data_IF_229439364499
#
_entry.id   IF_229439364499
#
_cell.length_a   1.000
_cell.length_b   1.000
_cell.length_c   1.000
_cell.angle_alpha   90.00
_cell.angle_beta   90.00
_cell.angle_gamma   90.00
#
_symmetry.space_group_name_H-M   'P 1'
#
loop_
_entity.id
_entity.type
_entity.pdbx_description
1 polymer ?
#
# COMPACT_ATOMS: atom_id res chain seq x y z
N UNK A 1 -10.36 9.43 -35.69
CA UNK A 1 -12.08 9.31 -34.92
C UNK A 1 -12.64 10.41 -34.29
N UNK A 2 -14.05 11.03 -34.49
CA UNK A 2 -14.38 11.69 -33.79
C UNK A 2 -14.69 11.73 -32.40
N UNK A 3 -15.41 12.74 -31.42
CA UNK A 3 -15.47 12.73 -30.02
C UNK A 3 -16.98 11.73 -29.67
N UNK A 4 -16.75 10.91 -30.32
CA UNK A 4 -18.32 9.27 -30.27
C UNK A 4 -17.66 7.99 -30.67
N UNK A 5 -16.30 8.09 -31.20
CA UNK A 5 -16.04 6.96 -31.13
C UNK A 5 -16.58 5.79 -32.73
N UNK A 6 -16.79 6.58 -33.13
CA UNK A 6 -17.51 6.23 -34.84
C UNK A 6 -16.29 6.74 -35.91
N UNK A 7 -16.56 5.44 -36.98
CA UNK A 7 -15.16 5.32 -37.70
C UNK A 7 -16.07 6.51 -38.76
N UNK A 8 -15.20 7.38 -39.64
CA UNK A 8 -16.02 8.50 -40.42
C UNK A 8 -16.71 7.60 -41.50
N UNK A 9 -17.61 8.12 -41.89
CA UNK A 9 -18.43 7.40 -43.13
C UNK A 9 -17.64 7.02 -44.69
N UNK A 10 -16.29 7.26 -44.85
CA UNK A 10 -15.39 7.50 -45.55
C UNK A 10 -14.55 6.28 -45.89
N UNK A 11 -15.30 5.36 -45.06
CA UNK A 11 -14.82 3.54 -45.61
C UNK A 11 -15.18 2.67 -46.57
N UNK A 12 -15.71 3.42 -47.15
CA UNK A 12 -16.67 2.62 -48.20
C UNK A 12 -16.59 3.58 -49.73
N UNK A 13 -15.29 4.27 -49.88
CA UNK A 13 -14.54 4.91 -51.20
C UNK A 13 -13.65 3.22 -51.62
N UNK A 14 -13.80 2.64 -52.73
CA UNK A 14 -12.99 1.47 -52.92
C UNK A 14 -11.72 2.38 -53.26
N UNK A 15 -10.34 1.84 -52.65
CA UNK A 15 -9.59 1.76 -52.94
C UNK A 15 -8.63 2.06 -54.09
N UNK A 16 -8.62 3.18 -54.53
CA UNK A 16 -7.51 2.91 -55.50
C UNK A 16 -6.23 2.27 -55.56
N UNK A 17 -5.59 1.38 -55.09
CA UNK A 17 -4.30 1.43 -55.38
C UNK A 17 -3.61 0.92 -56.45
N UNK A 18 -2.64 1.49 -56.45
CA UNK A 18 -1.36 1.01 -57.82
C UNK A 18 -1.28 -0.35 -57.55
N UNK A 19 -1.08 -0.89 -59.03
CA UNK A 19 -0.97 -2.47 -59.44
C UNK A 19 0.47 -2.99 -59.73
N UNK A 20 1.45 -1.78 -59.13
CA UNK A 20 2.77 -2.99 -58.38
C UNK A 20 2.47 -3.85 -58.11
N UNK A 21 3.42 -4.59 -58.17
CA UNK A 21 3.67 -5.74 -57.56
C UNK A 21 4.73 -5.79 -56.45
N UNK A 22 4.93 -5.42 -54.93
CA UNK A 22 5.66 -5.21 -53.48
C UNK A 22 4.80 -5.41 -52.05
N UNK A 23 4.98 -7.07 -52.88
CA UNK A 23 4.37 -7.65 -51.42
C UNK A 23 4.81 -7.17 -50.19
N UNK A 24 3.75 -7.34 -49.05
CA UNK A 24 4.02 -6.97 -47.94
C UNK A 24 2.79 -8.16 -46.88
N UNK A 25 3.57 -9.06 -45.72
CA UNK A 25 3.06 -9.61 -45.36
C UNK A 25 2.53 -9.05 -43.64
N UNK A 26 0.81 -8.61 -43.88
CA UNK A 26 0.60 -7.92 -42.86
C UNK A 26 0.41 -9.16 -41.73
N UNK A 27 0.34 -8.26 -40.20
CA UNK A 27 0.29 -8.51 -39.10
C UNK A 27 -0.77 -9.51 -38.88
N UNK A 28 -1.91 -9.79 -39.78
CA UNK A 28 -2.86 -10.48 -40.07
C UNK A 28 -2.45 -11.37 -40.57
N UNK A 29 -1.18 -11.99 -40.81
CA UNK A 29 -0.74 -12.83 -41.68
C UNK A 29 -1.57 -13.17 -42.99
N UNK A 30 -1.83 -12.39 -43.90
CA UNK A 30 -1.71 -12.06 -45.17
C UNK A 30 -0.58 -11.91 -45.90
N UNK A 31 -0.87 -12.16 -47.13
CA UNK A 31 0.12 -11.46 -47.95
C UNK A 31 -0.93 -10.29 -48.61
N UNK A 32 0.01 -9.45 -49.00
CA UNK A 32 -0.98 -8.27 -49.27
C UNK A 32 0.05 -7.93 -51.30
N UNK A 33 -0.28 -7.68 -52.44
CA UNK A 33 0.16 -7.20 -53.42
C UNK A 33 1.20 -6.10 -53.11
N UNK A 34 0.89 -4.87 -52.74
CA UNK A 34 1.70 -3.69 -51.59
C UNK A 34 0.59 -3.35 -50.75
N UNK A 35 1.79 -2.27 -50.28
CA UNK A 35 1.15 -1.76 -48.61
C UNK A 35 0.26 -0.81 -49.24
N UNK A 36 -0.35 -0.58 -49.71
CA UNK A 36 -1.57 0.17 -50.61
C UNK A 36 -3.04 -0.48 -49.84
N UNK A 37 -2.48 -1.98 -50.73
CA UNK A 37 -3.55 -3.05 -50.42
C UNK A 37 -3.71 -3.28 -48.90
N UNK A 38 -2.66 -3.37 -48.00
CA UNK A 38 -2.54 -4.00 -47.08
C UNK A 38 -3.26 -2.71 -45.91
N UNK A 39 -3.18 -1.42 -46.00
CA UNK A 39 -3.62 -0.23 -45.49
C UNK A 39 -5.31 -0.19 -45.53
N UNK A 40 -5.84 -0.77 -47.16
CA UNK A 40 -6.93 -0.46 -47.76
C UNK A 40 -8.18 -1.82 -46.78
N UNK A 41 -7.27 -2.54 -46.35
CA UNK A 41 -7.63 -3.95 -45.65
C UNK A 41 -7.76 -3.54 -43.92
N UNK A 42 -7.08 -2.23 -43.69
CA UNK A 42 -7.07 -2.27 -42.58
C UNK A 42 -5.86 -2.68 -41.92
N UNK A 43 -4.83 -2.95 -42.51
CA UNK A 43 -3.67 -4.04 -42.02
C UNK A 43 -2.42 -2.50 -42.18
N UNK A 44 -2.38 -1.86 -40.93
CA UNK A 44 -1.26 -0.73 -40.65
C UNK A 44 0.23 -1.19 -40.26
N UNK A 45 0.36 -2.35 -40.08
CA UNK A 45 1.73 -2.88 -39.87
C UNK A 45 1.64 -4.41 -40.86
N UNK A 46 2.78 -4.26 -40.94
CA UNK A 46 3.51 -5.03 -42.63
C UNK A 46 4.67 -5.15 -42.64
N UNK A 47 5.43 -6.16 -43.20
CA UNK A 47 6.71 -6.46 -43.24
C UNK A 47 6.75 -6.74 -44.52
N UNK A 48 8.14 -6.34 -45.43
CA UNK A 48 8.54 -6.36 -47.05
C UNK A 48 8.22 -7.59 -47.01
N UNK A 49 8.19 -8.33 -48.21
CA UNK A 49 7.80 -9.51 -48.60
C UNK A 49 6.05 -10.52 -48.47
N UNK A 50 6.39 -11.22 -49.21
CA UNK A 50 5.18 -12.41 -49.02
C UNK A 50 5.20 -12.91 -47.57
N UNK A 51 3.72 -13.31 -46.83
CA UNK A 51 3.82 -14.22 -45.79
C UNK A 51 4.50 -15.32 -45.83
N UNK A 52 5.41 -16.13 -45.35
CA UNK A 52 5.50 -17.49 -45.66
C UNK A 52 5.14 -18.16 -44.31
N UNK A 53 4.80 -19.63 -44.79
CA UNK A 53 4.47 -20.70 -43.40
C UNK A 53 5.89 -21.13 -43.03
N UNK A 54 5.63 -20.74 -41.78
CA UNK A 54 6.46 -21.29 -40.78
C UNK A 54 6.07 -22.24 -39.83
N UNK A 55 6.73 -23.08 -38.77
CA UNK A 55 6.48 -23.56 -38.04
C UNK A 55 7.54 -23.74 -37.12
N UNK A 56 6.64 -23.91 -36.03
CA UNK A 56 8.32 -23.98 -34.84
C UNK A 56 8.72 -25.19 -34.15
N UNK A 57 9.48 -25.24 -34.10
CA UNK A 57 10.59 -26.55 -33.73
C UNK A 57 11.01 -26.80 -32.63
N UNK A 58 10.90 -27.83 -31.77
CA UNK A 58 12.16 -27.81 -30.66
C UNK A 58 13.43 -27.72 -31.07
N UNK A 59 13.93 -26.35 -30.21
CA UNK A 59 15.65 -26.17 -30.47
C UNK A 59 16.47 -27.42 -30.10
N UNK A 60 17.28 -28.21 -31.16
CA UNK A 60 17.90 -29.51 -31.46
C UNK A 60 16.97 -30.67 -31.72
N UNK A 61 15.74 -30.49 -31.65
CA UNK A 61 15.36 -31.70 -32.25
C UNK A 61 15.22 -31.75 -34.04
N UNK A 62 15.20 -33.59 -34.53
CA UNK A 62 14.94 -33.61 -35.74
C UNK A 62 13.44 -33.63 -36.29
N UNK A 63 13.05 -32.84 -37.12
CA UNK A 63 11.81 -32.94 -37.78
C UNK A 63 10.96 -34.46 -37.87
N UNK A 64 10.46 -34.44 -36.70
CA UNK A 64 9.23 -36.02 -36.87
C UNK A 64 7.85 -34.86 -36.50
N UNK A 65 7.36 -35.30 -37.91
CA UNK A 65 6.19 -34.72 -37.79
C UNK A 65 5.03 -34.62 -36.80
N UNK A 66 4.87 -35.17 -35.76
CA UNK A 66 4.08 -34.85 -34.39
C UNK A 66 4.16 -34.03 -33.80
N UNK A 67 4.70 -33.08 -33.42
CA UNK A 67 5.33 -31.86 -32.92
C UNK A 67 5.55 -30.36 -33.10
N UNK A 68 5.36 -30.53 -34.95
CA UNK A 68 5.34 -29.21 -34.81
C UNK A 68 4.39 -27.92 -35.07
N UNK A 69 3.80 -26.89 -34.50
CA UNK A 69 2.78 -25.71 -34.61
C UNK A 69 3.04 -25.02 -35.75
N UNK A 70 2.01 -25.08 -36.45
CA UNK A 70 2.25 -24.59 -37.91
C UNK A 70 1.53 -22.70 -37.60
N UNK A 71 2.27 -21.47 -38.11
CA UNK A 71 2.28 -20.42 -37.45
C UNK A 71 2.37 -19.55 -38.90
N UNK A 72 1.05 -18.91 -39.09
CA UNK A 72 1.33 -17.62 -40.07
C UNK A 72 1.97 -16.59 -39.52
N UNK A 73 2.31 -17.08 -38.36
CA UNK A 73 2.96 -15.40 -38.50
C UNK A 73 4.72 -15.49 -38.65
N UNK A 74 5.09 -13.85 -38.50
CA UNK A 74 6.07 -13.57 -39.18
C UNK A 74 7.52 -14.05 -38.76
N UNK A 75 8.54 -14.19 -39.05
CA UNK A 75 9.61 -15.29 -38.64
C UNK A 75 10.08 -15.02 -37.56
N UNK A 76 9.73 -13.95 -36.33
CA UNK A 76 10.25 -13.57 -34.98
C UNK A 76 9.10 -14.18 -33.98
N UNK A 77 8.02 -14.64 -34.10
CA UNK A 77 7.81 -15.34 -33.12
C UNK A 77 7.22 -17.12 -33.15
N UNK A 78 8.03 -17.32 -32.96
CA UNK A 78 8.03 -19.02 -32.25
C UNK A 78 8.32 -18.39 -30.00
N UNK A 79 7.30 -19.71 -29.67
CA UNK A 79 6.99 -19.29 -28.57
C UNK A 79 8.50 -19.75 -27.20
N UNK A 80 8.58 -19.22 -26.20
CA UNK A 80 10.27 -19.65 -25.80
C UNK A 80 10.59 -21.09 -25.65
N UNK A 81 11.88 -21.34 -26.73
CA UNK A 81 12.21 -22.78 -26.64
C UNK A 81 12.01 -23.18 -27.98
N UNK A 82 11.42 -22.82 -28.82
CA UNK A 82 11.39 -23.24 -30.72
C UNK A 82 11.88 -22.21 -31.80
N UNK A 83 12.16 -22.56 -32.25
CA UNK A 83 12.92 -21.91 -34.00
C UNK A 83 12.08 -22.35 -34.47
N UNK A 84 12.58 -21.63 -36.34
CA UNK A 84 11.55 -21.76 -37.26
C UNK A 84 12.22 -22.67 -37.88
N UNK A 85 10.95 -23.27 -38.66
CA UNK A 85 11.71 -24.69 -40.12
C UNK A 85 11.37 -24.20 -41.21
N UNK A 86 11.17 -24.36 -42.29
CA UNK A 86 10.93 -23.71 -43.52
C UNK A 86 9.99 -25.10 -44.66
N UNK A 87 10.44 -26.47 -43.81
CA UNK A 87 10.04 -27.45 -44.91
C UNK A 87 8.67 -27.41 -45.08
N UNK A 88 8.18 -27.72 -46.32
CA UNK A 88 6.41 -28.17 -46.78
C UNK A 88 6.56 -29.98 -47.28
N UNK A 89 7.62 -30.48 -47.10
CA UNK A 89 7.19 -32.09 -47.65
C UNK A 89 6.79 -32.79 -46.64
N UNK A 90 6.83 -32.78 -45.46
CA UNK A 90 6.32 -33.85 -43.55
C UNK A 90 5.14 -33.11 -43.07
N UNK A 91 4.10 -33.39 -43.71
CA UNK A 91 2.97 -33.38 -42.91
C UNK A 91 1.59 -34.03 -43.63
N UNK A 92 1.30 -35.22 -42.67
CA UNK A 92 -0.41 -36.13 -42.91
C UNK A 92 -0.80 -35.83 -41.63
N UNK A 93 -1.76 -35.40 -41.41
CA UNK A 93 -3.00 -35.09 -40.43
C UNK A 93 -2.84 -35.50 -38.72
N UNK A 94 -3.20 -35.18 -38.11
CA UNK A 94 -4.50 -35.48 -37.44
C UNK A 94 -4.56 -34.69 -36.37
N UNK A 95 -6.02 -34.18 -35.70
CA UNK A 95 -6.13 -33.07 -34.69
C UNK A 95 -6.32 -33.23 -33.34
N UNK A 96 -6.06 -32.45 -32.85
CA UNK A 96 -5.71 -32.20 -31.11
C UNK A 96 -6.92 -30.92 -30.86
N UNK A 97 -7.96 -31.04 -29.56
CA UNK A 97 -8.90 -30.83 -29.44
C UNK A 97 -8.43 -30.02 -27.83
N UNK A 98 -8.98 -28.71 -27.62
CA UNK A 98 -9.02 -28.21 -26.20
C UNK A 98 -8.49 -26.99 -26.09
N UNK A 99 -9.14 -25.87 -25.19
CA UNK A 99 -10.24 -25.45 -24.98
C UNK A 99 -10.44 -24.46 -24.92
N UNK A 100 -11.44 -23.62 -24.90
CA UNK A 100 -12.56 -22.53 -24.92
C UNK A 100 -11.94 -21.17 -23.95
N UNK A 101 -12.26 -20.08 -25.18
CA UNK A 101 -11.13 -18.95 -25.03
C UNK A 101 -11.40 -18.44 -23.87
N UNK A 102 -10.12 -17.81 -22.59
CA UNK A 102 -10.43 -17.12 -21.55
C UNK A 102 -10.17 -15.73 -22.22
N UNK A 103 -11.41 -14.90 -22.19
CA UNK A 103 -11.28 -13.16 -22.56
C UNK A 103 -10.18 -12.16 -22.25
N UNK A 104 -9.71 -11.07 -22.77
CA UNK A 104 -8.41 -10.95 -22.85
C UNK A 104 -7.99 -10.61 -21.86
N UNK A 105 -6.66 -10.92 -21.30
CA UNK A 105 -5.66 -9.68 -21.35
C UNK A 105 -5.37 -9.01 -21.92
N UNK A 106 -5.60 -7.85 -21.50
CA UNK A 106 -5.10 -6.39 -21.76
C UNK A 106 -3.39 -7.03 -21.34
N UNK A 107 -2.14 -6.64 -22.29
CA UNK A 107 -1.18 -6.52 -22.13
C UNK A 107 -0.89 -5.02 -20.83
N UNK A 108 -0.45 -5.91 -20.11
CA UNK A 108 -0.08 -4.65 -19.15
C UNK A 108 1.18 -4.30 -19.67
N UNK A 109 1.60 -2.92 -20.61
CA UNK A 109 2.27 -2.30 -20.57
C UNK A 109 3.21 -2.43 -19.66
N UNK A 110 4.18 -2.33 -19.75
CA UNK A 110 5.51 -1.73 -18.78
C UNK A 110 5.78 -1.20 -19.83
N UNK A 111 6.64 0.44 -18.66
CA UNK A 111 7.83 0.22 -18.65
C UNK A 111 8.12 1.27 -17.47
N UNK A 112 7.56 2.13 -16.84
CA UNK A 112 7.67 2.60 -15.63
C UNK A 112 6.88 2.72 -14.74
N UNK A 113 7.49 2.70 -13.16
CA UNK A 113 6.38 3.08 -12.16
C UNK A 113 5.57 4.27 -12.21
N UNK A 114 4.06 4.19 -11.96
CA UNK A 114 3.63 5.50 -11.43
C UNK A 114 3.73 6.11 -10.24
N UNK A 115 2.82 7.40 -9.79
CA UNK A 115 3.44 8.04 -8.29
C UNK A 115 2.97 7.27 -7.15
N UNK A 116 3.61 6.67 -6.33
CA UNK A 116 2.98 5.61 -5.48
C UNK A 116 3.34 3.98 -5.64
N UNK A 117 4.28 3.93 -6.62
CA UNK A 117 4.42 2.63 -7.21
C UNK A 117 5.64 2.33 -6.60
N UNK A 118 5.83 0.75 -6.12
CA UNK A 118 7.05 0.70 -6.00
C UNK A 118 8.57 0.85 -7.33
N UNK A 119 9.37 1.03 -7.16
CA UNK A 119 10.89 1.48 -7.74
C UNK A 119 11.70 0.83 -7.55
N UNK A 120 12.75 0.85 -8.54
CA UNK A 120 14.29 0.60 -8.49
C UNK A 120 15.14 1.49 -8.88
N UNK A 121 16.69 1.70 -8.37
CA UNK A 121 17.62 2.49 -8.86
C UNK A 121 18.60 1.90 -9.46
N UNK A 122 18.64 2.22 -10.25
CA UNK A 122 20.34 1.65 -11.03
C UNK A 122 21.42 2.27 -11.92
N UNK A 123 22.52 2.24 -11.34
CA UNK A 123 23.84 3.15 -11.77
C UNK A 123 23.75 2.46 -13.27
N UNK A 124 24.21 3.96 -14.14
CA UNK A 124 24.07 3.37 -15.47
C UNK A 124 25.73 3.25 -15.69
N UNK A 125 26.37 2.78 -17.06
CA UNK A 125 28.27 2.62 -16.95
C UNK A 125 28.54 3.97 -16.63
N UNK A 126 28.06 4.99 -16.85
CA UNK A 126 28.66 6.43 -16.70
C UNK A 126 28.68 7.49 -15.26
N UNK A 127 28.10 6.47 -14.20
CA UNK A 127 27.85 7.01 -13.18
C UNK A 127 26.60 7.25 -12.79
N UNK A 128 25.93 7.78 -13.61
CA UNK A 128 24.74 8.54 -13.66
C UNK A 128 23.50 7.52 -13.12
N UNK A 129 22.61 7.72 -12.17
CA UNK A 129 21.71 7.13 -11.39
C UNK A 129 20.48 7.40 -12.34
N UNK A 130 19.35 6.16 -12.94
CA UNK A 130 18.41 6.54 -13.04
C UNK A 130 17.09 5.45 -12.20
N UNK A 131 15.65 5.81 -12.85
CA UNK A 131 15.01 5.16 -11.76
C UNK A 131 13.94 4.44 -12.45
N UNK A 132 12.86 3.51 -12.38
CA UNK A 132 11.73 2.66 -13.06
C UNK A 132 10.61 3.88 -12.94
N UNK A 133 10.68 5.18 -12.53
CA UNK A 133 9.41 6.00 -12.36
C UNK A 133 9.40 6.44 -13.82
N UNK A 134 7.84 7.02 -14.19
CA UNK A 134 7.19 7.76 -15.25
C UNK A 134 7.59 9.80 -15.08
N UNK A 135 7.49 9.97 -16.54
CA UNK A 135 7.29 11.44 -15.98
C UNK A 135 7.74 12.42 -15.32
N UNK A 136 9.45 12.32 -14.75
CA UNK A 136 10.12 13.11 -14.54
C UNK A 136 9.69 12.26 -13.20
N UNK A 137 8.76 11.70 -12.05
CA UNK A 137 8.78 11.11 -10.54
C UNK A 137 10.38 10.80 -10.69
N UNK A 138 10.66 10.60 -9.46
CA UNK A 138 11.82 9.95 -8.90
C UNK A 138 11.56 8.61 -7.95
N UNK A 139 12.43 8.09 -7.40
CA UNK A 139 12.57 6.72 -6.69
C UNK A 139 12.93 7.05 -5.42
N UNK A 140 11.58 7.30 -4.69
CA UNK A 140 12.54 7.54 -3.14
C UNK A 140 13.19 6.67 -2.28
N UNK A 141 14.31 7.34 -1.53
CA UNK A 141 14.35 6.19 -0.11
C UNK A 141 13.67 5.00 0.27
N UNK A 142 12.77 5.13 0.12
CA UNK A 142 11.87 4.05 0.65
C UNK A 142 11.13 3.19 -0.67
N UNK A 143 11.83 3.05 -2.02
CA UNK A 143 11.76 2.66 -2.70
C UNK A 143 10.30 2.58 -3.73
N UNK A 144 9.78 3.82 -3.96
CA UNK A 144 8.36 4.23 -4.43
C UNK A 144 8.61 5.33 -5.02
N UNK A 145 8.05 5.44 -6.23
CA UNK A 145 7.92 6.42 -7.09
C UNK A 145 7.31 7.99 -6.94
N UNK A 146 7.85 9.39 -6.62
CA UNK A 146 7.10 10.07 -5.68
C UNK A 146 7.57 11.30 -6.93
N UNK A 147 6.49 12.19 -7.28
CA UNK A 147 6.50 13.74 -7.84
C UNK A 147 7.11 14.42 -7.35
N UNK A 148 8.03 15.24 -7.20
CA UNK A 148 9.13 15.87 -6.87
C UNK A 148 8.57 17.49 -7.16
N UNK A 149 7.64 18.06 -8.15
CA UNK A 149 7.05 18.56 -8.05
C UNK A 149 5.97 19.41 -7.51
N UNK A 150 5.28 18.30 -6.79
CA UNK A 150 4.17 18.24 -5.59
C UNK A 150 4.94 17.94 -4.42
N UNK A 151 5.93 17.78 -4.33
CA UNK A 151 7.00 18.07 -2.44
C UNK A 151 6.29 18.89 -1.75
N UNK A 152 5.65 18.54 -0.79
CA UNK A 152 5.79 19.50 0.26
C UNK A 152 5.89 18.92 1.57
N UNK A 153 6.51 19.60 2.01
CA UNK A 153 6.41 19.47 3.79
C UNK A 153 6.15 20.88 5.02
N UNK A 154 5.32 20.14 5.96
CA UNK A 154 4.46 20.92 6.79
C UNK A 154 5.85 20.63 8.07
N UNK A 155 5.55 22.12 8.73
CA UNK A 155 6.99 21.48 10.06
C UNK A 155 5.80 22.12 11.05
N UNK A 156 5.47 21.99 12.08
CA UNK A 156 4.71 22.90 13.15
C UNK A 156 5.37 23.74 13.92
N UNK A 157 6.45 24.07 14.19
CA UNK A 157 7.61 24.80 15.26
C UNK A 157 8.07 25.91 13.53
N UNK A 158 7.71 25.82 12.47
CA UNK A 158 8.51 26.92 11.61
C UNK A 158 9.92 26.40 11.85
N UNK A 159 10.67 25.70 12.02
CA UNK A 159 12.06 25.88 11.61
C UNK A 159 13.11 25.15 12.53
N UNK A 160 13.85 25.48 12.96
CA UNK A 160 15.00 25.26 13.71
C UNK A 160 14.83 25.55 15.25
N UNK A 161 13.94 24.87 16.55
CA UNK A 161 13.85 25.68 17.31
C UNK A 161 14.01 24.25 18.62
N UNK A 162 15.30 24.14 19.02
CA UNK A 162 15.32 22.98 20.28
C UNK A 162 14.35 23.31 21.15
N UNK A 163 13.73 24.63 21.55
CA UNK A 163 12.77 24.72 22.40
C UNK A 163 11.27 24.36 22.44
N UNK A 164 10.88 23.82 21.25
CA UNK A 164 9.94 23.88 21.00
C UNK A 164 9.63 22.57 19.91
N UNK A 165 8.46 21.35 20.83
CA UNK A 165 8.61 20.31 19.90
C UNK A 165 7.75 20.58 18.73
N UNK A 166 8.86 19.91 17.66
CA UNK A 166 8.31 19.97 16.57
C UNK A 166 7.95 18.80 15.87
N UNK A 167 7.02 18.49 14.98
CA UNK A 167 6.46 17.82 14.49
C UNK A 167 6.83 17.78 12.61
N UNK A 168 7.27 17.12 11.68
CA UNK A 168 7.29 17.19 10.25
C UNK A 168 6.57 16.44 10.07
N UNK A 169 5.95 16.73 8.72
CA UNK A 169 5.28 15.74 8.08
C UNK A 169 5.63 16.21 6.53
N UNK A 170 6.24 15.46 5.74
CA UNK A 170 6.80 15.77 4.24
C UNK A 170 5.52 14.38 3.23
N UNK A 171 5.69 15.19 2.53
CA UNK A 171 4.20 14.57 1.46
C UNK A 171 4.83 15.07 -0.14
N UNK A 172 4.22 14.27 -0.91
CA UNK A 172 3.92 14.26 -2.75
C UNK A 172 2.56 13.91 -2.95
N UNK A 173 2.41 14.91 -3.67
CA UNK A 173 0.54 15.04 -3.88
C UNK A 173 0.53 14.82 -2.79
N UNK A 174 -1.14 14.65 -3.14
CA UNK A 174 -1.98 13.84 -1.45
C UNK A 174 -1.92 13.39 -0.74
N UNK A 175 -0.37 12.56 -0.70
CA UNK A 175 -0.21 11.74 0.14
C UNK A 175 0.72 12.10 0.91
N UNK A 176 0.51 11.89 2.70
CA UNK A 176 1.73 11.52 3.19
C UNK A 176 2.60 10.38 3.08
N UNK A 177 4.27 11.07 3.42
CA UNK A 177 5.21 10.14 2.88
C UNK A 177 5.73 9.66 4.26
N UNK A 178 6.12 10.66 5.10
CA UNK A 178 6.56 10.85 6.05
C UNK A 178 6.37 11.39 6.78
N UNK A 179 6.69 10.71 8.23
CA UNK A 179 6.40 11.93 9.67
C UNK A 179 7.38 11.74 10.84
N UNK A 180 8.00 12.81 11.11
CA UNK A 180 9.08 13.08 12.21
C UNK A 180 8.69 13.87 12.94
N UNK A 181 9.69 13.67 14.62
CA UNK A 181 9.10 14.54 15.37
C UNK A 181 10.74 14.91 15.97
N UNK A 182 10.52 16.14 16.61
CA UNK A 182 12.33 16.56 17.52
C UNK A 182 12.17 15.38 18.26
N UNK A 183 13.91 14.74 18.40
CA UNK A 183 13.99 14.08 19.47
C UNK A 183 15.15 14.79 20.14
N UNK A 184 15.58 13.12 21.52
CA UNK A 184 16.75 13.34 21.87
C UNK A 184 17.28 12.41 21.56
N UNK A 185 19.06 13.38 21.16
CA UNK A 185 19.80 12.60 21.10
C UNK A 185 21.04 12.15 22.22
N UNK A 186 21.14 11.79 22.64
CA UNK A 186 21.65 11.68 24.04
C UNK A 186 20.93 12.79 24.97
N UNK A 187 21.72 13.02 25.59
CA UNK A 187 21.07 13.96 26.98
C UNK A 187 21.17 15.26 26.69
N UNK A 188 21.72 15.92 25.81
CA UNK A 188 22.32 16.80 25.68
C UNK A 188 22.45 17.99 24.25
N UNK A 189 21.43 16.88 23.21
CA UNK A 189 21.47 17.59 22.28
C UNK A 189 19.98 17.20 21.76
N UNK A 190 18.98 17.32 20.71
CA UNK A 190 18.20 17.57 20.05
C UNK A 190 18.24 17.30 18.56
N UNK A 191 17.96 16.17 18.16
CA UNK A 191 17.78 16.06 16.41
C UNK A 191 16.25 16.63 16.06
N UNK A 192 16.59 17.93 15.61
CA UNK A 192 15.20 18.55 14.91
C UNK A 192 14.99 18.31 13.51
N UNK A 193 13.89 17.97 13.41
CA UNK A 193 13.02 17.82 11.72
C UNK A 193 12.66 19.38 11.74
N UNK A 194 13.11 19.55 10.46
CA UNK A 194 12.39 20.81 9.81
C UNK A 194 12.35 20.66 8.32
N UNK A 195 11.45 21.76 8.13
CA UNK A 195 11.27 21.50 6.52
C UNK A 195 12.12 22.69 5.49
N UNK A 196 12.97 22.62 5.01
CA UNK A 196 13.61 23.29 4.31
C UNK A 196 13.26 23.06 2.82
N UNK A 197 12.53 24.27 1.90
CA UNK A 197 12.52 24.29 0.11
C UNK A 197 11.36 23.13 0.02
N UNK A 198 10.54 22.95 1.03
CA UNK A 198 9.39 21.71 0.57
C UNK A 198 10.18 20.40 1.09
N UNK A 199 11.26 20.29 1.46
CA UNK A 199 11.92 18.90 1.94
C UNK A 199 12.19 18.79 3.16
N UNK A 200 11.97 17.60 3.99
CA UNK A 200 12.11 17.45 5.43
C UNK A 200 13.77 17.04 5.50
N UNK A 201 14.15 17.74 6.17
CA UNK A 201 15.68 18.08 7.45
C UNK A 201 15.83 17.45 8.38
N UNK A 202 16.72 17.37 8.92
CA UNK A 202 17.35 17.51 10.22
C UNK A 202 18.55 17.59 10.59
N UNK A 203 18.44 18.49 11.90
CA UNK A 203 20.19 18.77 12.46
C UNK A 203 20.12 18.25 13.66
N UNK A 204 21.30 18.30 14.33
CA UNK A 204 21.51 18.01 16.02
C UNK A 204 21.95 19.44 16.07
N UNK A 205 21.45 19.71 17.26
CA UNK A 205 21.46 20.79 17.91
C UNK A 205 21.36 21.30 19.25
N UNK A 206 22.45 21.25 19.90
CA UNK A 206 23.25 21.30 21.26
C UNK A 206 22.16 22.23 22.19
N UNK A 207 21.84 21.39 23.40
CA UNK A 207 21.25 21.90 24.56
C UNK A 207 22.21 23.04 25.37
N UNK A 208 21.42 24.29 25.49
CA UNK A 208 22.91 25.14 26.17
C UNK A 208 23.61 24.37 27.74
N UNK A 209 24.65 24.79 28.17
CA UNK A 209 24.81 25.09 29.52
C UNK A 209 23.89 24.72 30.70
N UNK A 210 23.65 23.68 31.29
CA UNK A 210 22.63 23.36 32.66
C UNK A 210 21.16 23.28 31.78
N UNK A 211 21.07 23.04 30.54
CA UNK A 211 19.98 22.26 30.04
C UNK A 211 20.33 20.64 29.78
N UNK A 212 19.01 19.74 29.32
CA UNK A 212 19.23 18.49 28.96
C UNK A 212 17.61 18.34 27.72
N UNK A 213 18.18 17.75 27.03
CA UNK A 213 17.52 17.41 26.31
C UNK A 213 16.38 16.30 27.24
N UNK A 214 15.36 16.63 26.87
CA UNK A 214 13.47 15.59 27.14
C UNK A 214 12.48 15.84 26.02
N UNK A 215 11.97 14.63 25.77
CA UNK A 215 10.59 14.69 25.02
C UNK A 215 11.01 15.52 23.70
N UNK A 216 12.40 15.46 23.28
CA UNK A 216 12.55 16.32 22.21
C UNK A 216 12.71 17.94 21.78
N UNK A 217 12.78 18.35 23.33
CA UNK A 217 13.53 19.88 23.62
C UNK A 217 14.38 19.96 24.88
N UNK A 218 15.26 20.48 24.85
CA UNK A 218 15.89 21.84 25.68
C UNK A 218 15.29 21.89 26.69
N UNK A 219 15.33 21.52 28.25
CA UNK A 219 14.75 22.09 29.30
C UNK A 219 15.77 22.29 30.39
N UNK A 220 15.63 23.13 31.05
CA UNK A 220 16.35 23.28 32.37
C UNK A 220 16.72 21.81 33.06
N UNK A 221 17.55 21.53 33.63
CA UNK A 221 17.91 20.38 34.03
C UNK A 221 17.15 20.83 35.79
N UNK A 222 16.35 20.23 36.21
CA UNK A 222 15.69 20.18 37.89
C UNK A 222 14.30 20.78 37.29
N UNK A 223 14.01 21.32 36.04
CA UNK A 223 12.52 21.88 35.81
C UNK A 223 11.89 20.86 34.76
N UNK A 224 12.31 19.72 34.46
CA UNK A 224 12.04 19.00 33.58
C UNK A 224 10.20 18.22 33.78
N UNK A 225 9.48 19.51 32.62
CA UNK A 225 8.37 18.46 32.44
C UNK A 225 7.80 17.20 31.97
N UNK A 226 7.16 16.53 31.77
CA UNK A 226 6.61 15.52 30.52
C UNK A 226 5.60 16.43 30.11
N UNK A 227 6.33 16.46 28.75
CA UNK A 227 5.70 17.17 26.85
C UNK A 227 3.77 16.94 27.48
N UNK A 228 3.36 15.30 27.14
CA UNK A 228 1.84 14.98 27.25
C UNK A 228 1.92 13.73 27.87
N UNK A 229 0.44 13.83 28.32
CA UNK A 229 0.36 12.95 29.12
C UNK A 229 -1.21 12.31 29.86
N UNK A 230 -1.51 11.28 30.34
CA UNK A 230 -3.36 10.92 30.40
C UNK A 230 -3.18 10.64 32.00
N UNK A 231 -4.05 11.50 32.60
CA UNK A 231 -4.07 11.20 34.13
C UNK A 231 -6.16 11.33 34.63
N UNK A 232 -6.56 10.68 34.61
CA UNK A 232 -8.10 10.73 35.23
C UNK A 232 -8.73 10.60 34.12
N UNK A 233 -8.59 10.25 32.94
CA UNK A 233 -9.52 10.61 31.86
C UNK A 233 -9.35 11.61 30.78
N UNK A 234 -8.01 12.48 31.35
CA UNK A 234 -8.03 13.78 30.53
C UNK A 234 -6.43 13.67 30.35
N UNK A 235 -6.58 14.26 28.82
CA UNK A 235 -5.16 13.59 28.17
C UNK A 235 -4.91 15.74 28.10
N UNK A 236 -3.42 15.58 28.45
CA UNK A 236 -2.91 17.02 28.92
C UNK A 236 -2.10 17.15 27.95
N UNK A 237 -1.46 18.04 27.51
CA UNK A 237 -0.17 18.30 26.13
C UNK A 237 -0.22 19.79 26.20
N UNK A 238 1.18 19.65 25.69
CA UNK A 238 2.04 21.31 25.52
C UNK A 238 2.25 21.49 27.27
N UNK A 239 2.65 20.80 27.78
CA UNK A 239 2.67 21.23 29.10
C UNK A 239 5.00 22.17 29.16
N UNK A 240 4.60 22.67 30.08
CA UNK A 240 5.68 23.30 30.26
C UNK A 240 5.61 23.69 31.69
N UNK A 241 7.29 24.37 32.20
CA UNK A 241 7.65 24.56 33.64
C UNK A 241 6.90 26.06 33.75
N UNK A 242 6.32 26.36 34.49
CA UNK A 242 6.20 27.62 34.49
C UNK A 242 6.87 28.20 36.46
N UNK A 243 7.56 28.93 36.26
CA UNK A 243 8.67 29.49 36.88
C UNK A 243 8.10 30.12 37.85
N UNK A 244 6.65 30.63 37.74
CA UNK A 244 5.83 31.63 39.01
C UNK A 244 5.38 30.48 40.12
N UNK A 245 4.42 29.57 39.44
CA UNK A 245 3.88 28.61 40.06
C UNK A 245 4.89 27.52 40.55
N UNK A 246 6.09 27.10 40.01
CA UNK A 246 7.35 26.42 40.19
C UNK A 246 6.53 24.73 40.06
N UNK A 247 5.20 24.81 39.31
CA UNK A 247 4.93 23.67 39.22
C UNK A 247 4.85 23.82 36.89
N UNK A 248 4.38 22.15 36.83
CA UNK A 248 4.37 21.87 35.70
C UNK A 248 3.18 22.07 34.87
N UNK A 249 2.57 22.96 33.90
CA UNK A 249 1.21 23.49 33.60
C UNK A 249 1.24 23.44 32.36
N UNK A 250 -0.17 23.05 31.87
CA UNK A 250 -0.08 22.20 30.75
C UNK A 250 -1.83 23.25 29.61
N UNK A 251 -1.39 23.66 28.51
CA UNK A 251 -1.89 24.80 28.37
C UNK A 251 -3.15 23.86 27.36
N UNK A 252 -2.93 22.84 27.61
CA UNK A 252 -4.48 22.07 26.40
C UNK A 252 -4.44 20.78 27.47
N UNK A 253 -5.88 20.48 27.59
CA UNK A 253 -6.60 19.40 28.20
C UNK A 253 -7.99 18.79 28.06
N UNK A 254 -8.08 18.14 27.28
CA UNK A 254 -8.77 17.17 26.12
C UNK A 254 -9.54 16.18 26.96
N UNK A 255 -11.02 15.94 27.66
CA UNK A 255 -11.57 14.96 27.84
C UNK A 255 -11.41 13.60 27.30
N UNK A 256 -11.10 12.35 27.69
CA UNK A 256 -11.05 11.45 26.92
C UNK A 256 -12.61 10.96 26.79
N UNK A 257 -12.95 10.11 25.75
CA UNK A 257 -14.16 9.86 24.99
C UNK A 257 -14.77 8.52 25.70
N UNK A 258 -13.38 7.83 26.41
CA UNK A 258 -13.78 6.39 27.06
C UNK A 258 -13.55 6.47 28.43
N UNK A 259 -13.24 8.18 28.97
CA UNK A 259 -12.93 8.65 30.53
C UNK A 259 -12.33 7.99 31.30
N UNK A 260 -11.26 6.99 30.29
CA UNK A 260 -10.17 6.58 31.06
C UNK A 260 -8.48 6.87 30.19
N UNK A 261 -7.84 6.63 30.94
CA UNK A 261 -6.45 6.65 29.81
C UNK A 261 -6.04 5.14 29.72
N UNK A 262 -4.45 5.06 28.89
CA UNK A 262 -3.84 3.85 28.72
C UNK A 262 -3.42 3.54 29.31
N UNK A 263 -2.75 2.21 29.47
CA UNK A 263 -1.86 1.53 30.76
C UNK A 263 -0.84 2.79 30.87
N UNK A 264 -0.32 3.09 30.06
CA UNK A 264 1.11 3.60 30.33
C UNK A 264 0.93 5.03 30.50
N UNK A 265 -0.44 5.80 30.85
CA UNK A 265 -0.61 6.80 31.05
C UNK A 265 -0.46 7.90 30.18
N UNK A 266 0.36 7.33 28.39
CA UNK A 266 0.75 8.46 27.56
C UNK A 266 -0.39 8.96 26.33
N UNK A 267 -1.80 8.34 26.40
CA UNK A 267 -2.67 8.23 25.73
C UNK A 267 -4.21 8.83 26.34
N UNK A 268 -4.98 8.53 25.79
CA UNK A 268 -6.65 8.55 25.46
C UNK A 268 -6.80 7.13 25.54
N UNK A 269 -7.54 6.01 26.50
CA UNK A 269 -7.39 4.46 26.77
C UNK A 269 -8.83 4.49 25.83
N UNK A 270 -8.78 3.59 24.76
CA UNK A 270 -9.88 2.93 24.72
C UNK A 270 -10.25 1.80 25.75
N UNK A 271 -11.12 2.15 26.74
CA UNK A 271 -12.35 1.13 27.37
C UNK A 271 -11.98 -0.24 26.75
N UNK A 272 -11.10 -1.34 26.84
CA UNK A 272 -10.90 -2.62 26.09
C UNK A 272 -12.83 -3.33 26.74
N UNK A 273 -13.94 -3.13 25.94
CA UNK A 273 -15.13 -3.80 26.63
C UNK A 273 -14.85 -4.90 26.29
N UNK A 274 -14.30 -5.55 26.51
CA UNK A 274 -14.19 -7.19 26.40
C UNK A 274 -15.27 -7.91 27.60
N UNK A 275 -16.46 -8.18 26.48
CA UNK A 275 -17.77 -8.58 27.18
C UNK A 275 -17.75 -10.19 27.41
N UNK A 276 -17.42 -10.93 28.63
CA UNK A 276 -17.22 -11.52 28.54
C UNK A 276 -18.79 -12.99 28.25
N UNK A 277 -18.33 -13.70 27.49
CA UNK A 277 -19.57 -14.26 26.92
C UNK A 277 -20.37 -15.30 27.76
N UNK A 278 -20.22 -15.04 29.04
CA UNK A 278 -20.90 -15.87 30.10
C UNK A 278 -20.08 -15.53 31.10
N UNK A 279 -21.45 -15.00 32.31
CA UNK A 279 -21.11 -14.43 33.73
C UNK A 279 -21.91 -14.74 34.90
N UNK A 280 -21.85 -14.36 36.27
CA UNK A 280 -22.85 -14.22 36.63
C UNK A 280 -22.74 -13.06 37.89
N UNK A 281 -23.89 -12.18 38.13
CA UNK A 281 -24.13 -10.87 38.62
C UNK A 281 -25.19 -10.85 39.76
N UNK A 282 -25.34 -10.53 40.41
CA UNK A 282 -26.16 -10.20 41.73
C UNK A 282 -27.22 -11.68 41.52
N UNK A 283 -26.41 -12.80 41.93
CA UNK A 283 -27.15 -13.59 41.29
C UNK A 283 -28.06 -14.27 40.74
N UNK A 284 -27.72 -13.67 39.27
CA UNK A 284 -28.33 -13.85 38.22
C UNK A 284 -27.01 -14.54 36.89
N UNK A 285 -27.01 -15.26 36.62
CA UNK A 285 -26.07 -16.20 35.75
C UNK A 285 -26.20 -15.51 34.16
N UNK A 286 -25.45 -14.83 33.42
CA UNK A 286 -25.98 -14.58 31.89
C UNK A 286 -25.12 -15.07 30.66
N UNK A 287 -25.80 -15.71 29.34
CA UNK A 287 -24.83 -16.09 29.05
C UNK A 287 -25.13 -15.82 27.60
N UNK A 288 -24.43 -15.91 26.33
CA UNK A 288 -24.63 -15.20 25.17
C UNK A 288 -24.87 -13.90 25.21
N UNK A 289 -23.58 -13.46 25.94
CA UNK A 289 -23.77 -12.25 26.03
C UNK A 289 -22.72 -11.35 24.80
N UNK A 290 -23.02 -10.51 24.49
CA UNK A 290 -22.55 -9.52 22.97
C UNK A 290 -22.51 -8.30 23.80
N UNK A 291 -21.40 -7.19 22.97
CA UNK A 291 -21.01 -6.01 23.73
C UNK A 291 -22.23 -5.40 22.13
N UNK A 292 -22.96 -4.93 22.79
CA UNK A 292 -23.51 -3.77 22.04
C UNK A 292 -22.83 -2.42 21.44
N UNK A 293 -22.00 -2.59 20.27
CA UNK A 293 -21.75 -1.66 19.90
C UNK A 293 -21.79 0.35 19.96
N UNK A 294 -23.30 0.33 19.47
CA UNK A 294 -24.42 2.02 20.33
C UNK A 294 -24.16 2.00 21.16
N UNK A 295 -24.48 1.04 22.19
CA UNK A 295 -24.55 1.37 24.14
C UNK A 295 -23.05 0.85 24.69
N UNK A 296 -22.16 0.51 24.59
CA UNK A 296 -21.28 -0.09 25.23
C UNK A 296 -21.71 -0.82 26.04
N UNK A 297 -22.73 -1.21 26.18
CA UNK A 297 -23.42 -2.28 26.85
C UNK A 297 -23.29 -4.24 26.78
N UNK A 298 -23.11 -4.99 27.40
CA UNK A 298 -22.60 -5.83 27.70
C UNK A 298 -24.33 -6.32 27.15
N UNK A 299 -25.49 -6.80 26.22
CA UNK A 299 -26.54 -7.49 26.18
C UNK A 299 -26.37 -9.38 25.66
N UNK A 300 -27.57 -9.75 26.81
CA UNK A 300 -27.06 -11.12 27.33
C UNK A 300 -28.64 -11.53 26.40
N UNK A 301 -28.40 -12.83 26.16
CA UNK A 301 -29.73 -13.34 25.60
C UNK A 301 -30.07 -14.20 26.56
N UNK A 302 -29.52 -14.85 27.22
CA UNK A 302 -30.14 -15.86 28.22
C UNK A 302 -29.67 -15.47 29.83
N UNK A 303 -30.71 -15.35 30.73
CA UNK A 303 -30.71 -15.05 32.39
C UNK A 303 -31.49 -15.89 33.01
N UNK A 304 -30.43 -16.86 34.01
CA UNK A 304 -31.21 -17.62 34.87
C UNK A 304 -30.42 -17.21 36.37
N UNK A 305 -31.62 -17.34 37.22
CA UNK A 305 -31.50 -16.78 38.39
C UNK A 305 -30.93 -17.94 39.14
N UNK A 306 -29.55 -17.86 39.80
CA UNK A 306 -29.08 -18.66 40.89
C UNK A 306 -30.02 -18.99 42.01
N UNK A 307 -30.25 -20.62 42.07
CA UNK A 307 -31.04 -21.30 43.04
C UNK A 307 -30.73 -21.09 44.74
N UNK A 308 -29.12 -20.81 44.87
CA UNK A 308 -28.21 -20.24 45.66
C UNK A 308 -28.80 -18.28 46.08
N UNK A 309 -29.38 -17.97 44.78
CA UNK A 309 -29.21 -16.20 44.95
C UNK A 309 -27.84 -15.81 44.73
N UNK A 310 -27.02 -16.81 44.67
CA UNK A 310 -25.78 -15.77 44.71
C UNK A 310 -24.88 -16.23 43.52
N UNK A 311 -23.98 -15.52 43.55
CA UNK A 311 -22.92 -15.76 42.60
C UNK A 311 -21.32 -16.81 43.27
N UNK A 312 -20.70 -17.53 42.47
CA UNK A 312 -19.46 -18.01 42.79
C UNK A 312 -18.19 -16.59 43.55
N UNK A 313 -16.78 -16.75 44.30
CA UNK A 313 -16.51 -15.81 44.33
C UNK A 313 -15.39 -15.37 42.71
N UNK A 314 -16.00 -16.09 41.74
CA UNK A 314 -14.77 -15.72 40.99
C UNK A 314 -16.00 -14.58 39.85
N UNK A 315 -17.18 -14.63 40.36
CA UNK A 315 -18.46 -13.60 39.26
C UNK A 315 -18.69 -14.21 37.91
N UNK A 316 -18.40 -15.85 38.09
CA UNK A 316 -18.28 -16.48 36.79
C UNK A 316 -19.32 -17.61 36.83
N UNK A 317 -19.76 -18.12 37.60
CA UNK A 317 -21.16 -19.03 37.64
C UNK A 317 -21.88 -19.26 38.76
N UNK A 318 -23.33 -19.35 38.69
CA UNK A 318 -23.97 -20.14 40.08
C UNK A 318 -23.40 -20.33 41.56
N UNK A 319 -23.56 -19.32 42.44
CA UNK A 319 -22.86 -20.72 43.79
C UNK A 319 -23.80 -21.69 43.95
N UNK A 320 -23.18 -22.90 44.69
CA UNK A 320 -23.82 -24.23 44.74
C UNK A 320 -24.25 -23.49 46.39
N UNK A 321 -25.62 -24.23 46.13
CA UNK A 321 -26.34 -24.59 47.57
C UNK A 321 -25.51 -25.29 48.67
N UNK A 322 -24.71 -24.90 49.28
CA UNK A 322 -23.91 -25.81 50.45
C UNK A 322 -24.76 -26.53 50.86
N UNK A 323 -24.36 -27.99 50.27
CA UNK A 323 -24.71 -29.45 51.34
C UNK A 323 -23.94 -29.12 52.74
N UNK A 324 -24.53 -29.51 53.45
CA UNK A 324 -23.37 -29.20 54.94
C UNK A 324 -22.03 -30.02 54.95
N UNK A 325 -21.60 -29.44 55.22
CA UNK A 325 -20.22 -30.04 55.88
C UNK A 325 -20.65 -31.59 56.31
N UNK A 326 -20.03 -32.92 56.00
CA UNK A 326 -20.51 -34.19 56.63
C UNK A 326 -19.20 -33.89 57.81
N UNK A 327 -19.38 -34.21 59.00
CA UNK A 327 -18.40 -33.99 59.88
C UNK A 327 -17.43 -35.04 59.61
N UNK A 328 -15.93 -34.88 59.87
CA UNK A 328 -14.95 -35.89 59.27
C UNK A 328 -14.90 -36.94 60.34
N UNK A 329 -14.93 -37.91 60.20
CA UNK A 329 -15.18 -39.44 60.97
C UNK A 329 -13.38 -39.89 61.20
#
# INVERSE_FOLDING_TARGET
>A
MNSKGECPSYCNQGCVCPDYYKPVCGSDGKSYPNECYAKCAGVVKYTDGECQEYKCIKEGQECKPEKAVITHAPQEVCCPGLVCAQDKTKLSAVVYTCQQPQQPKEEPQPTCALEGQTCTVYQTATGAQTSTCCNGLMCGSNGVCVNLTKQWCKDSDNGKNQYTFGQTVYGTGDKVVEMEYDKCYEETNVVEYYCLDGVLKSTTIPCKSGEICKDGVCVKKGKECVYEYCANGVFYTSCSYNENSGECECSTKVKCDSGVCNKEGTACGSVEQTCPYEYCKDGVFYTGCNLNSNTGQCECTTLVQCTSGRCDSEGKYCASVGGAAAPSS
#
